data_IF_395973572713
#
_entry.id   IF_395973572713
#
_cell.length_a   1.000
_cell.length_b   1.000
_cell.length_c   1.000
_cell.angle_alpha   90.00
_cell.angle_beta   90.00
_cell.angle_gamma   90.00
#
_symmetry.space_group_name_H-M   'P 1'
#
loop_
_entity.id
_entity.type
_entity.pdbx_description
1 polymer ?
#
# COMPACT_ATOMS: atom_id res chain seq x y z
N UNK A 1 37.81 -35.36 -3.93
CA UNK A 1 37.10 -34.97 -5.32
C UNK A 1 36.09 -33.89 -4.43
N UNK A 2 36.49 -32.49 -4.54
CA UNK A 2 36.32 -31.53 -4.22
C UNK A 2 35.50 -30.59 -5.10
N UNK A 3 34.13 -30.75 -5.24
CA UNK A 3 33.10 -30.25 -5.97
C UNK A 3 31.87 -30.02 -5.67
N UNK A 4 31.20 -29.60 -4.46
CA UNK A 4 30.05 -28.99 -4.16
C UNK A 4 29.80 -27.89 -3.37
N UNK A 5 30.53 -26.94 -3.75
CA UNK A 5 29.89 -25.72 -2.38
C UNK A 5 29.80 -24.50 -3.44
N UNK A 6 30.21 -24.77 -4.11
CA UNK A 6 29.85 -23.29 -5.61
C UNK A 6 28.36 -23.06 -6.32
N UNK A 7 27.61 -24.08 -6.40
CA UNK A 7 26.46 -24.02 -6.65
C UNK A 7 25.62 -23.72 -5.87
N UNK A 8 25.18 -23.58 -4.47
CA UNK A 8 24.69 -23.28 -3.37
C UNK A 8 24.18 -21.71 -3.25
N UNK A 9 25.69 -21.02 -3.91
CA UNK A 9 25.53 -18.95 -3.69
C UNK A 9 24.90 -18.61 -4.85
N UNK A 10 24.91 -19.38 -5.97
CA UNK A 10 23.98 -18.91 -7.42
C UNK A 10 22.63 -19.08 -7.14
N UNK A 11 21.79 -19.83 -6.35
CA UNK A 11 20.18 -20.34 -6.02
C UNK A 11 19.96 -18.57 -5.10
N UNK A 12 20.66 -18.16 -4.21
CA UNK A 12 20.45 -17.43 -3.07
C UNK A 12 20.73 -15.87 -3.79
N UNK A 13 21.53 -15.61 -4.99
CA UNK A 13 21.53 -14.51 -5.42
C UNK A 13 20.22 -14.39 -6.75
N UNK A 14 19.25 -15.01 -6.72
CA UNK A 14 18.09 -15.22 -8.03
C UNK A 14 17.08 -14.61 -7.47
N UNK A 15 16.99 -13.81 -5.96
CA UNK A 15 16.30 -12.65 -5.12
C UNK A 15 15.94 -11.62 -6.01
N UNK A 16 15.58 -11.31 -6.79
CA UNK A 16 14.98 -10.43 -7.70
C UNK A 16 13.70 -9.96 -7.34
N UNK A 17 14.14 -9.30 -5.80
CA UNK A 17 12.84 -8.90 -5.16
C UNK A 17 11.68 -8.04 -6.10
N UNK A 18 11.08 -8.95 -6.68
CA UNK A 18 9.71 -8.76 -7.36
C UNK A 18 9.07 -7.81 -6.65
N UNK A 19 8.49 -6.31 -7.41
CA UNK A 19 8.41 -5.11 -6.92
C UNK A 19 6.75 -5.32 -6.92
N UNK A 20 6.22 -5.62 -5.86
CA UNK A 20 4.62 -5.41 -5.76
C UNK A 20 4.50 -3.59 -6.07
N UNK A 21 2.93 -3.49 -6.37
CA UNK A 21 2.77 -2.13 -6.78
C UNK A 21 1.73 -2.14 -5.28
N UNK A 22 1.59 -0.79 -4.99
CA UNK A 22 1.29 -0.27 -3.66
C UNK A 22 0.27 0.73 -4.39
N UNK A 23 -0.75 1.37 -4.08
CA UNK A 23 -1.49 2.81 -4.29
C UNK A 23 -2.58 3.19 -2.89
N UNK A 24 -2.68 4.36 -2.75
CA UNK A 24 -3.13 5.09 -1.87
C UNK A 24 -4.55 5.55 -2.14
N UNK A 25 -5.32 5.84 -1.45
CA UNK A 25 -6.86 5.71 -1.81
C UNK A 25 -7.55 5.85 -1.14
N UNK A 26 -7.29 7.11 -0.42
CA UNK A 26 -8.26 7.66 0.85
C UNK A 26 -9.75 7.91 0.32
N UNK A 27 -10.82 8.38 1.25
CA UNK A 27 -12.02 8.58 1.10
C UNK A 27 -12.40 9.67 1.64
N UNK A 28 -12.92 10.56 1.34
CA UNK A 28 -13.71 11.89 1.94
C UNK A 28 -14.52 11.86 1.39
N UNK A 29 -15.85 13.10 2.67
CA UNK A 29 -17.01 13.69 2.33
C UNK A 29 -17.30 14.34 1.41
N UNK A 30 -18.07 14.02 0.03
CA UNK A 30 -18.06 14.74 -1.08
C UNK A 30 -19.34 15.60 -1.56
N UNK A 31 -19.15 15.36 -2.63
CA UNK A 31 -20.48 15.54 -3.08
C UNK A 31 -20.47 15.09 -4.68
N UNK A 32 -21.58 14.31 -5.34
CA UNK A 32 -21.29 14.29 -6.37
C UNK A 32 -21.56 15.29 -7.50
N UNK A 33 -21.58 15.26 -9.12
CA UNK A 33 -22.10 15.76 -9.99
C UNK A 33 -23.30 16.48 -10.07
N UNK A 34 -24.22 16.09 -9.32
CA UNK A 34 -25.69 16.50 -9.02
C UNK A 34 -25.66 17.55 -7.50
N UNK A 35 -24.60 17.43 -6.53
CA UNK A 35 -24.51 18.26 -5.46
C UNK A 35 -24.89 17.42 -4.59
N UNK A 36 -25.32 15.97 -4.41
CA UNK A 36 -25.63 15.61 -3.23
C UNK A 36 -24.25 14.93 -2.45
N UNK A 37 -25.01 14.40 -0.96
CA UNK A 37 -23.57 14.32 -0.47
C UNK A 37 -23.08 13.06 -0.63
N UNK A 38 -21.90 12.49 -0.99
CA UNK A 38 -21.02 11.29 -1.85
C UNK A 38 -20.09 11.37 -0.82
N UNK A 39 -19.59 9.82 -0.39
CA UNK A 39 -18.27 9.48 -0.39
C UNK A 39 -17.95 9.06 -1.75
N UNK A 40 -16.24 9.74 -1.87
CA UNK A 40 -15.46 10.18 -2.81
C UNK A 40 -14.14 9.51 -2.54
N UNK A 41 -13.26 9.08 -3.50
CA UNK A 41 -11.96 8.96 -3.12
C UNK A 41 -10.99 9.78 -3.74
N UNK A 42 -10.32 10.12 -2.90
CA UNK A 42 -8.83 10.81 -3.52
C UNK A 42 -7.44 9.36 -3.91
N UNK A 43 -7.67 9.23 -5.11
CA UNK A 43 -6.33 8.34 -5.59
C UNK A 43 -4.84 9.68 -5.44
N UNK A 44 -4.06 8.32 -5.04
CA UNK A 44 -2.61 9.19 -5.22
C UNK A 44 -2.06 8.21 -6.11
N UNK A 45 -0.82 8.69 -6.89
CA UNK A 45 -0.38 7.91 -7.68
C UNK A 45 0.52 6.22 -6.48
N UNK A 46 0.40 5.21 -7.18
CA UNK A 46 1.39 4.30 -6.14
C UNK A 46 2.50 4.45 -6.31
N UNK A 47 2.98 3.59 -5.71
CA UNK A 47 4.67 3.07 -5.51
C UNK A 47 4.50 1.95 -6.03
N UNK A 48 5.75 1.19 -5.83
CA UNK A 48 6.18 -0.15 -5.53
C UNK A 48 6.51 -0.50 -4.15
N UNK A 49 6.94 -1.65 -3.55
CA UNK A 49 7.75 -2.35 -2.33
C UNK A 49 7.98 -3.89 -3.31
N UNK A 50 8.86 -4.42 -2.17
CA UNK A 50 8.61 -6.00 -2.38
C UNK A 50 7.73 -6.27 -1.91
N UNK A 51 7.81 -7.88 -2.81
CA UNK A 51 6.57 -8.80 -3.07
C UNK A 51 6.43 -9.69 -1.25
N UNK A 52 7.30 -9.57 -0.55
CA UNK A 52 8.08 -9.92 0.62
C UNK A 52 6.86 -9.59 1.70
N UNK A 53 6.73 -8.26 1.26
CA UNK A 53 6.11 -7.42 1.86
C UNK A 53 4.76 -7.10 2.17
N UNK A 54 4.11 -8.16 0.73
CA UNK A 54 2.75 -7.81 0.51
C UNK A 54 1.62 -8.00 1.78
N UNK A 55 2.22 -8.91 2.82
CA UNK A 55 1.23 -9.39 3.72
C UNK A 55 1.64 -8.68 5.41
N UNK A 56 2.39 -8.15 5.03
CA UNK A 56 3.58 -7.07 5.86
C UNK A 56 2.48 -6.09 6.01
N UNK A 57 1.97 -5.25 5.32
CA UNK A 57 1.27 -4.20 5.01
C UNK A 57 0.18 -4.53 5.29
N UNK A 58 -0.41 -5.19 4.50
CA UNK A 58 -1.97 -5.60 5.07
C UNK A 58 -2.55 -6.04 6.17
N UNK A 59 -1.44 -6.72 6.75
CA UNK A 59 -2.09 -7.01 8.14
C UNK A 59 -1.67 -6.08 9.33
N UNK A 60 -0.32 -5.00 9.00
CA UNK A 60 0.02 -4.24 10.67
C UNK A 60 -0.48 -2.89 9.75
N UNK A 61 -0.84 -2.12 8.71
CA UNK A 61 -0.74 -0.92 8.56
C UNK A 61 -1.78 -0.67 9.02
N UNK A 62 -2.75 -1.23 9.91
CA UNK A 62 -4.13 -1.06 10.83
C UNK A 62 -3.31 -0.62 12.27
N UNK A 63 -2.31 -1.42 12.49
CA UNK A 63 -1.34 -1.10 14.12
C UNK A 63 -0.18 0.24 13.46
N UNK A 64 0.25 0.01 13.08
CA UNK A 64 1.25 1.04 12.75
C UNK A 64 0.61 2.59 12.45
N UNK A 65 -0.73 2.62 12.00
CA UNK A 65 -1.62 4.02 11.64
C UNK A 65 -2.53 4.01 13.33
N UNK A 66 -2.53 3.39 14.43
CA UNK A 66 -3.44 3.29 14.91
C UNK A 66 -5.06 2.60 15.12
N UNK A 67 -5.13 1.94 13.93
CA UNK A 67 -6.08 2.12 12.94
C UNK A 67 -7.12 3.13 12.29
N UNK A 68 -6.42 4.02 11.96
CA UNK A 68 -6.84 4.92 11.26
C UNK A 68 -6.51 4.36 9.35
N UNK A 69 -5.63 3.31 8.81
CA UNK A 69 -5.71 3.03 7.21
C UNK A 69 -5.45 1.49 7.52
N UNK A 70 -6.01 0.72 6.64
CA UNK A 70 -6.17 -0.17 6.08
C UNK A 70 -5.81 -0.60 4.80
N UNK A 71 -5.40 -1.73 4.50
CA UNK A 71 -4.98 -1.99 3.27
C UNK A 71 -5.44 -3.56 2.89
N UNK A 72 -5.64 -3.34 1.51
CA UNK A 72 -5.82 -4.69 0.90
C UNK A 72 -5.76 -4.87 -0.66
N UNK A 73 -5.36 -6.21 -0.37
CA UNK A 73 -4.37 -7.10 -1.98
C UNK A 73 -6.11 -6.60 -3.55
N UNK A 74 -5.83 -5.97 -4.18
CA UNK A 74 -6.85 -6.17 -5.35
C UNK A 74 -6.97 -8.07 -5.76
N UNK A 75 -7.44 -8.66 -6.29
CA UNK A 75 -7.59 -9.97 -6.30
C UNK A 75 -7.32 -10.18 -8.26
N UNK A 76 -7.62 -9.14 -8.75
CA UNK A 76 -7.71 -8.78 -9.97
C UNK A 76 -6.28 -8.55 -10.48
N UNK A 77 -5.78 -7.31 -10.13
CA UNK A 77 -4.76 -6.82 -10.66
C UNK A 77 -3.86 -6.96 -9.79
N UNK A 78 -3.69 -7.33 -8.68
CA UNK A 78 -2.35 -7.82 -7.64
C UNK A 78 -2.16 -6.27 -6.86
N UNK A 79 -2.66 -5.38 -7.38
CA UNK A 79 -2.46 -3.92 -6.14
C UNK A 79 -2.83 -3.71 -5.01
N UNK A 80 -1.87 -3.81 -3.88
CA UNK A 80 -2.29 -3.15 -2.88
C UNK A 80 -2.78 -1.82 -2.94
N UNK A 81 -3.88 -2.11 -2.49
CA UNK A 81 -4.73 -0.51 -2.02
C UNK A 81 -4.62 0.25 -0.64
N UNK A 82 -4.24 1.02 -0.05
CA UNK A 82 -4.17 1.37 1.55
C UNK A 82 -5.48 2.55 1.00
N UNK A 83 -6.19 2.81 1.89
CA UNK A 83 -7.21 3.02 2.32
C UNK A 83 -7.55 3.74 3.82
N UNK A 84 -8.31 4.75 4.07
CA UNK A 84 -8.79 5.28 5.34
C UNK A 84 -10.30 4.17 5.72
N UNK A 85 -9.74 3.84 6.98
CA UNK A 85 -11.37 3.70 8.22
C UNK A 85 -12.19 3.93 7.47
N UNK A 86 -11.78 5.61 8.19
CA UNK A 86 -13.14 6.29 8.15
C UNK A 86 -13.05 7.60 7.19
N UNK A 87 -14.17 7.69 5.95
CA UNK A 87 -14.10 9.13 5.22
C UNK A 87 -13.67 10.18 6.10
N UNK A 88 -12.54 10.91 5.46
CA UNK A 88 -12.03 12.36 6.00
C UNK A 88 -13.04 13.37 5.54
N UNK A 89 -12.91 14.55 6.24
CA UNK A 89 -13.85 15.41 6.13
C UNK A 89 -13.84 16.39 4.56
N UNK A 90 -12.55 16.14 4.05
CA UNK A 90 -12.98 17.19 2.44
C UNK A 90 -11.61 16.69 1.89
N UNK A 91 -11.65 16.64 0.52
CA UNK A 91 -10.67 16.36 -0.61
C UNK A 91 -9.27 16.37 0.03
N UNK A 92 -8.99 17.88 0.43
CA UNK A 92 -7.70 18.19 1.16
C UNK A 92 -7.20 17.06 2.18
N UNK A 93 -8.26 16.52 3.41
CA UNK A 93 -8.02 15.80 4.14
C UNK A 93 -7.47 14.55 3.55
N UNK A 94 -8.08 14.28 2.69
CA UNK A 94 -7.99 12.91 1.95
C UNK A 94 -6.78 12.83 1.33
N UNK A 95 -6.27 14.11 0.33
CA UNK A 95 -4.77 14.04 0.04
C UNK A 95 -3.85 13.85 1.18
N UNK A 96 -3.98 14.44 2.00
CA UNK A 96 -2.81 14.93 3.22
C UNK A 96 -2.62 13.49 3.85
N UNK A 97 -3.86 12.59 4.04
CA UNK A 97 -4.20 11.08 4.08
C UNK A 97 -3.25 10.22 3.69
N UNK A 98 -3.46 10.38 2.12
CA UNK A 98 -2.53 9.93 1.46
C UNK A 98 -0.99 9.45 1.29
N UNK A 99 -0.44 10.82 1.85
CA UNK A 99 0.62 11.42 1.78
C UNK A 99 1.04 10.56 3.26
N UNK A 100 0.23 11.10 4.43
CA UNK A 100 0.75 10.28 5.73
C UNK A 100 0.55 8.63 5.40
N UNK A 101 -0.01 7.79 4.73
CA UNK A 101 0.00 6.45 4.43
C UNK A 101 0.91 6.14 3.99
N UNK A 102 1.39 6.79 2.76
CA UNK A 102 2.54 6.72 1.68
C UNK A 102 4.04 6.87 2.82
N UNK A 103 3.90 7.98 3.79
CA UNK A 103 5.41 8.13 4.12
C UNK A 103 4.96 6.89 5.63
N UNK A 104 4.15 6.15 5.75
CA UNK A 104 4.06 5.28 7.05
C UNK A 104 4.56 4.08 6.54
N UNK A 105 4.20 4.07 5.31
CA UNK A 105 4.25 2.17 4.06
C UNK A 105 6.10 2.73 3.60
N UNK A 106 6.17 3.69 3.83
CA UNK A 106 7.54 3.89 3.33
C UNK A 106 8.55 3.41 4.60
N UNK A 107 8.47 4.22 5.54
CA UNK A 107 8.91 3.81 7.13
C UNK A 107 9.14 2.63 7.39
N UNK A 108 8.25 1.76 7.23
CA UNK A 108 8.03 0.87 7.91
C UNK A 108 9.18 -0.51 6.94
N UNK A 109 8.81 -0.44 5.91
CA UNK A 109 9.29 -1.00 4.00
C UNK A 109 10.26 -0.65 4.18
N UNK A 110 10.46 0.16 3.05
CA UNK A 110 11.93 0.66 2.97
C UNK A 110 12.79 1.28 3.69
#
# INVERSE_FOLDING_TARGET
>A
MQFHFITLAAILLAGDALASKISYACRYNGKDLKGNAKVVSEQKAGGTIPDDKDNDVINNIGTWSSHKFSAKKNARTGIIIVTNATPADSKSAATTENNEAQQLVTQKIK
#
